data_IF_812939583659
#
_entry.id   IF_812939583659
#
_cell.length_a   1.000
_cell.length_b   1.000
_cell.length_c   1.000
_cell.angle_alpha   90.00
_cell.angle_beta   90.00
_cell.angle_gamma   90.00
#
_symmetry.space_group_name_H-M   'P 1'
#
loop_
_entity.id
_entity.type
_entity.pdbx_description
1 polymer ?
#
# COMPACT_ATOMS: atom_id res chain seq x y z
N UNK A 1 -11.69 -36.97 9.19
CA UNK A 1 -9.81 -37.19 9.30
C UNK A 1 -10.43 -36.12 10.51
N UNK A 2 -9.49 -36.59 11.38
CA UNK A 2 -8.58 -35.31 12.31
C UNK A 2 -8.00 -34.42 11.73
N UNK A 3 -7.83 -33.33 11.35
CA UNK A 3 -6.99 -32.06 10.40
C UNK A 3 -6.25 -31.98 11.67
N UNK A 4 -4.64 -32.71 11.54
CA UNK A 4 -3.76 -32.15 12.51
C UNK A 4 -3.80 -30.48 12.64
N UNK A 5 -3.87 -30.14 14.02
CA UNK A 5 -3.57 -28.77 14.45
C UNK A 5 -1.89 -28.05 14.66
N UNK A 6 -1.89 -27.55 14.18
CA UNK A 6 -0.04 -27.00 14.09
C UNK A 6 -0.41 -26.71 15.16
N UNK A 7 0.74 -27.01 16.61
CA UNK A 7 1.29 -26.79 17.92
C UNK A 7 1.51 -25.45 18.41
N UNK A 8 2.11 -24.66 17.31
CA UNK A 8 2.88 -23.18 16.96
C UNK A 8 1.42 -22.40 17.03
N UNK A 9 0.30 -22.49 17.28
CA UNK A 9 -0.69 -21.51 16.96
C UNK A 9 -0.79 -21.17 18.91
N UNK A 10 -1.49 -20.27 18.43
CA UNK A 10 -2.36 -19.37 19.38
C UNK A 10 -3.67 -19.90 20.67
N UNK A 11 -4.17 -20.28 19.04
CA UNK A 11 -5.62 -21.30 19.90
C UNK A 11 -5.23 -22.67 20.39
N UNK A 12 -3.99 -23.16 20.03
CA UNK A 12 -3.43 -25.06 20.10
C UNK A 12 -3.46 -24.60 21.48
N UNK A 13 -2.18 -23.73 22.32
CA UNK A 13 -2.18 -23.42 23.03
C UNK A 13 -3.13 -23.29 24.22
N UNK A 14 -4.46 -22.07 23.72
CA UNK A 14 -5.40 -22.18 24.47
C UNK A 14 -6.31 -23.61 24.66
N UNK A 15 -6.57 -24.08 23.47
CA UNK A 15 -7.00 -25.54 23.44
C UNK A 15 -6.34 -26.28 24.68
N UNK A 16 -5.02 -26.44 24.65
CA UNK A 16 -4.14 -27.44 25.19
C UNK A 16 -4.29 -26.58 26.90
N UNK A 17 -4.48 -25.49 27.18
CA UNK A 17 -4.67 -24.77 28.83
C UNK A 17 -6.22 -25.09 29.36
N UNK A 18 -7.59 -25.43 28.26
CA UNK A 18 -8.70 -25.40 28.44
C UNK A 18 -8.95 -26.95 28.67
N UNK A 19 -7.79 -27.85 28.47
CA UNK A 19 -7.92 -29.34 28.70
C UNK A 19 -9.01 -29.76 27.58
N UNK A 20 -9.45 -29.80 27.18
CA UNK A 20 -10.51 -30.21 25.60
C UNK A 20 -9.66 -31.16 25.05
N UNK A 21 -8.38 -30.84 25.00
CA UNK A 21 -7.65 -31.70 23.86
C UNK A 21 -7.68 -33.23 24.09
N UNK A 22 -7.50 -33.34 25.29
CA UNK A 22 -7.10 -34.28 26.06
C UNK A 22 -8.21 -35.33 26.18
N UNK A 23 -9.28 -34.81 26.83
CA UNK A 23 -10.66 -35.33 27.37
C UNK A 23 -11.79 -35.26 26.78
N UNK A 24 -11.66 -33.95 25.66
CA UNK A 24 -12.60 -33.14 25.09
C UNK A 24 -13.46 -33.93 23.87
N UNK A 25 -15.12 -34.25 23.96
CA UNK A 25 -15.48 -34.38 22.81
C UNK A 25 -15.20 -33.83 21.56
N UNK A 26 -15.85 -33.71 20.47
CA UNK A 26 -15.38 -33.01 18.92
C UNK A 26 -16.21 -31.63 19.38
N UNK A 27 -17.66 -31.80 19.98
CA UNK A 27 -18.29 -30.88 20.21
C UNK A 27 -17.96 -29.29 20.93
N UNK A 28 -17.15 -29.98 22.05
CA UNK A 28 -16.45 -29.44 23.17
C UNK A 28 -15.09 -28.82 22.57
N UNK A 29 -14.10 -29.39 21.53
CA UNK A 29 -13.49 -28.89 21.05
C UNK A 29 -13.89 -27.71 20.36
N UNK A 30 -14.56 -27.92 19.50
CA UNK A 30 -15.23 -26.98 18.29
C UNK A 30 -15.83 -25.11 19.38
N UNK A 31 -16.54 -25.76 20.58
CA UNK A 31 -16.93 -25.16 21.67
C UNK A 31 -16.15 -23.48 21.94
N UNK A 32 -15.14 -24.36 22.17
CA UNK A 32 -13.91 -23.64 22.75
C UNK A 32 -13.11 -23.27 21.69
N UNK A 33 -13.26 -23.49 20.62
CA UNK A 33 -12.14 -22.70 19.65
C UNK A 33 -13.06 -21.38 19.11
N UNK A 34 -14.34 -21.45 18.73
CA UNK A 34 -15.61 -20.88 18.81
C UNK A 34 -15.29 -19.36 19.93
N UNK A 35 -15.16 -20.01 21.26
CA UNK A 35 -15.30 -18.63 22.35
C UNK A 35 -13.66 -18.03 22.35
N UNK A 36 -12.83 -18.93 21.48
CA UNK A 36 -11.29 -18.17 21.63
C UNK A 36 -11.10 -17.14 20.64
N UNK A 37 -11.67 -17.55 19.13
CA UNK A 37 -12.04 -16.38 18.66
C UNK A 37 -12.63 -15.16 18.42
N UNK A 38 -13.82 -15.56 19.43
CA UNK A 38 -14.66 -14.85 20.06
C UNK A 38 -13.92 -13.40 20.92
N UNK A 39 -13.39 -14.20 21.60
CA UNK A 39 -12.33 -13.41 22.62
C UNK A 39 -10.99 -12.73 21.91
N UNK A 40 -10.63 -13.19 20.92
CA UNK A 40 -9.22 -12.80 20.38
C UNK A 40 -10.60 -11.53 19.63
N UNK A 41 -11.35 -12.08 18.94
CA UNK A 41 -11.91 -10.39 18.09
C UNK A 41 -12.15 -9.57 18.97
N UNK A 42 -12.71 -10.22 19.91
CA UNK A 42 -13.18 -8.75 21.12
C UNK A 42 -12.08 -7.93 21.93
N UNK A 43 -10.82 -8.89 21.77
CA UNK A 43 -9.58 -7.99 22.37
C UNK A 43 -9.48 -7.22 21.33
N UNK A 44 -8.94 -7.63 19.87
CA UNK A 44 -8.15 -7.26 18.82
C UNK A 44 -9.33 -5.98 18.75
N UNK A 45 -10.83 -6.14 18.46
CA UNK A 45 -11.38 -4.64 18.62
C UNK A 45 -11.54 -3.87 19.74
N UNK A 46 -11.18 -4.22 21.01
CA UNK A 46 -10.71 -3.04 22.02
C UNK A 46 -9.40 -2.61 21.29
N UNK A 47 -8.23 -3.06 21.15
CA UNK A 47 -7.27 -2.91 21.22
C UNK A 47 -7.22 -1.71 19.78
N UNK A 48 -7.81 -2.10 18.94
CA UNK A 48 -8.09 -1.06 17.57
C UNK A 48 -8.87 0.23 18.00
N UNK A 49 -9.48 -0.10 18.84
CA UNK A 49 -10.45 1.18 19.30
C UNK A 49 -9.43 2.07 20.28
N UNK A 50 -8.83 1.59 20.72
CA UNK A 50 -7.59 2.07 21.86
C UNK A 50 -6.56 3.07 20.58
N UNK A 51 -5.98 2.83 19.39
CA UNK A 51 -5.25 2.74 18.74
C UNK A 51 -5.33 3.97 18.22
N UNK A 52 -7.10 3.56 17.29
CA UNK A 52 -7.16 4.08 15.74
C UNK A 52 -8.84 5.25 16.40
N UNK A 53 -9.22 6.59 16.12
CA UNK A 53 -9.95 7.00 16.31
C UNK A 53 -10.75 6.82 14.72
N UNK A 54 -11.95 6.39 14.94
CA UNK A 54 -13.40 6.26 13.49
C UNK A 54 -14.24 7.47 13.84
N UNK A 55 -14.54 8.20 12.29
CA UNK A 55 -15.55 9.21 12.54
C UNK A 55 -16.38 9.00 11.28
N UNK A 56 -17.50 9.18 11.27
CA UNK A 56 -18.74 9.03 10.22
C UNK A 56 -18.97 9.74 9.79
N UNK A 57 -18.56 10.43 8.32
CA UNK A 57 -19.05 11.80 7.91
C UNK A 57 -20.35 11.11 6.45
N UNK A 58 -21.76 11.99 6.34
CA UNK A 58 -22.43 11.79 5.54
C UNK A 58 -22.50 12.60 4.41
N UNK A 59 -22.17 11.98 3.05
CA UNK A 59 -22.14 12.66 2.04
C UNK A 59 -23.25 12.69 1.37
N UNK A 60 -23.95 13.60 0.38
CA UNK A 60 -25.07 13.91 -0.84
C UNK A 60 -24.59 12.34 -1.95
N UNK A 61 -25.81 12.66 -2.83
CA UNK A 61 -24.94 11.48 -3.59
C UNK A 61 -24.36 11.98 -4.65
N UNK A 62 -24.44 13.17 -5.19
CA UNK A 62 -23.03 13.87 -5.79
C UNK A 62 -22.07 13.82 -5.34
N UNK A 63 -21.64 14.08 -4.25
CA UNK A 63 -20.35 14.00 -3.34
C UNK A 63 -19.84 13.13 -3.57
N UNK A 64 -20.56 11.85 -3.23
CA UNK A 64 -20.28 10.26 -3.12
C UNK A 64 -20.20 9.81 -4.91
N UNK A 65 -20.75 10.35 -5.88
CA UNK A 65 -20.62 10.18 -7.14
C UNK A 65 -19.43 10.81 -7.78
N UNK A 66 -18.83 12.20 -7.15
CA UNK A 66 -17.52 12.30 -7.33
C UNK A 66 -16.58 11.97 -6.96
N UNK A 67 -16.85 11.86 -5.46
CA UNK A 67 -15.38 10.74 -4.54
C UNK A 67 -15.61 9.43 -5.06
N UNK A 68 -16.27 8.88 -5.85
CA UNK A 68 -16.34 7.10 -6.56
C UNK A 68 -14.97 7.42 -7.71
N UNK A 69 -15.64 8.70 -8.60
CA UNK A 69 -14.64 9.02 -9.56
C UNK A 69 -13.32 9.22 -9.26
N UNK A 70 -13.51 9.79 -8.20
CA UNK A 70 -11.71 10.61 -8.51
C UNK A 70 -11.40 9.24 -7.34
N UNK A 71 -11.49 8.62 -6.29
CA UNK A 71 -11.04 7.50 -5.95
C UNK A 71 -10.73 6.20 -6.79
N UNK A 72 -11.70 6.29 -8.05
CA UNK A 72 -11.36 4.91 -9.14
C UNK A 72 -10.11 5.66 -9.90
N UNK A 73 -9.94 6.48 -10.72
CA UNK A 73 -8.67 7.83 -11.61
C UNK A 73 -7.12 7.53 -10.50
N UNK A 74 -7.26 7.42 -9.25
CA UNK A 74 -6.35 7.29 -8.12
C UNK A 74 -6.01 5.93 -7.67
N UNK A 75 -6.50 4.65 -8.30
CA UNK A 75 -6.68 3.52 -8.54
C UNK A 75 -6.40 2.93 -6.67
N UNK A 76 -7.28 3.82 -5.47
CA UNK A 76 -7.57 3.78 -4.33
C UNK A 76 -9.36 3.29 -4.30
N UNK A 77 -8.99 3.25 -2.91
CA UNK A 77 -11.00 2.68 -2.19
C UNK A 77 -11.03 4.32 -1.42
N UNK A 78 -12.50 4.20 -1.86
CA UNK A 78 -12.65 6.22 -1.38
C UNK A 78 -12.45 6.33 -0.06
N UNK A 79 -12.40 5.44 1.19
CA UNK A 79 -12.02 5.68 2.68
C UNK A 79 -10.26 6.42 2.13
N UNK A 80 -9.61 5.28 1.85
CA UNK A 80 -8.26 6.01 1.34
C UNK A 80 -7.92 6.77 0.72
N UNK A 81 -8.58 7.69 -0.31
CA UNK A 81 -8.54 8.51 -1.09
C UNK A 81 -8.92 9.67 0.00
N UNK A 82 -9.88 9.75 0.84
CA UNK A 82 -10.57 10.60 2.06
C UNK A 82 -9.01 10.98 2.31
N UNK A 83 -8.31 9.92 3.01
CA UNK A 83 -7.57 9.98 3.62
C UNK A 83 -5.80 10.72 3.03
N UNK A 84 -5.73 10.18 2.09
CA UNK A 84 -4.57 10.69 1.26
C UNK A 84 -5.02 12.07 0.77
N UNK A 85 -6.26 12.48 0.43
CA UNK A 85 -6.57 14.00 0.23
C UNK A 85 -6.63 14.93 1.27
N UNK A 86 -7.06 14.17 2.62
CA UNK A 86 -7.08 15.13 3.52
C UNK A 86 -5.54 15.73 4.02
N UNK A 87 -4.47 14.54 4.35
CA UNK A 87 -3.28 14.78 4.30
C UNK A 87 -2.06 15.77 3.17
N UNK A 88 -2.80 15.23 2.15
CA UNK A 88 -2.11 15.83 0.85
C UNK A 88 -2.29 17.20 0.73
N UNK A 89 -4.03 18.07 1.20
CA UNK A 89 -3.94 19.57 1.45
C UNK A 89 -3.21 19.84 2.66
N UNK A 90 -2.99 18.97 3.91
CA UNK A 90 -2.57 19.60 4.79
C UNK A 90 -1.21 20.06 4.64
N UNK A 91 -0.02 18.67 3.88
CA UNK A 91 0.82 18.78 3.58
C UNK A 91 1.34 19.87 2.36
N UNK A 92 0.90 20.58 2.03
CA UNK A 92 0.58 21.11 0.30
C UNK A 92 1.44 19.97 -0.89
N UNK A 93 0.71 18.85 -0.67
CA UNK A 93 1.60 17.70 -2.05
C UNK A 93 0.84 17.53 -2.78
N UNK A 94 1.06 17.28 -4.04
CA UNK A 94 0.05 17.00 -5.03
C UNK A 94 -0.18 15.40 -4.49
N UNK A 95 -1.17 14.62 -5.03
CA UNK A 95 -1.98 13.02 -5.01
C UNK A 95 -1.99 12.84 -6.42
N UNK A 96 -0.61 12.09 -6.96
CA UNK A 96 -0.38 11.48 -8.12
C UNK A 96 -1.24 10.65 -8.59
N UNK A 97 -2.28 10.87 -9.63
CA UNK A 97 -3.46 9.66 -9.88
C UNK A 97 -2.79 8.17 -10.11
N UNK A 98 -1.84 8.19 -10.63
CA UNK A 98 -0.80 6.83 -10.95
C UNK A 98 0.02 6.73 -10.61
N UNK A 99 0.70 6.52 -9.28
CA UNK A 99 1.62 6.09 -8.39
C UNK A 99 2.41 5.27 -9.27
N UNK A 100 2.16 3.80 -9.88
CA UNK A 100 2.12 2.72 -10.70
C UNK A 100 2.97 3.23 -11.97
N UNK A 101 2.33 3.74 -12.68
CA UNK A 101 2.54 4.58 -14.03
C UNK A 101 3.93 5.68 -13.82
N UNK A 102 3.61 6.39 -12.40
CA UNK A 102 4.82 7.24 -12.36
C UNK A 102 6.38 6.59 -12.13
N UNK A 103 6.12 5.76 -11.25
CA UNK A 103 6.87 4.42 -10.88
C UNK A 103 7.75 3.70 -11.87
N UNK A 104 6.82 3.76 -12.89
CA UNK A 104 7.44 2.41 -14.25
C UNK A 104 7.82 3.97 -15.48
N UNK A 105 7.70 5.31 -15.09
CA UNK A 105 7.97 5.98 -16.02
C UNK A 105 10.10 5.77 -15.39
N UNK A 106 10.24 5.83 -13.88
CA UNK A 106 11.38 6.19 -13.27
C UNK A 106 12.34 5.11 -13.69
N UNK A 107 11.71 3.88 -13.67
CA UNK A 107 12.05 2.91 -13.57
C UNK A 107 12.54 2.72 -14.91
N UNK A 108 11.77 2.70 -15.89
CA UNK A 108 12.66 2.79 -17.54
C UNK A 108 13.43 3.62 -17.74
N UNK A 109 13.52 4.80 -17.31
CA UNK A 109 14.60 6.07 -17.00
C UNK A 109 15.93 5.05 -16.34
N UNK A 110 15.99 4.73 -15.36
CA UNK A 110 16.71 4.22 -14.68
C UNK A 110 17.36 2.70 -15.42
N UNK A 111 16.45 2.16 -16.03
CA UNK A 111 17.17 0.54 -16.81
C UNK A 111 17.73 1.58 -18.74
N UNK A 112 17.40 2.56 -18.98
CA UNK A 112 17.69 3.32 -19.94
C UNK A 112 19.86 3.32 -19.88
N UNK A 113 19.62 4.52 -18.51
CA UNK A 113 21.22 4.79 -18.18
C UNK A 113 21.60 4.01 -17.55
N UNK A 114 21.22 2.50 -17.30
CA UNK A 114 22.46 1.22 -17.09
C UNK A 114 22.50 0.47 -18.78
N UNK A 115 21.52 0.89 -19.33
CA UNK A 115 21.62 0.16 -20.68
C UNK A 115 22.79 0.60 -21.61
N UNK A 116 22.78 2.31 -21.35
CA UNK A 116 23.56 2.94 -21.79
C UNK A 116 25.48 2.83 -21.14
N UNK A 117 25.06 2.63 -19.97
CA UNK A 117 26.62 2.24 -19.04
C UNK A 117 27.17 1.11 -19.68
N UNK A 118 26.65 0.16 -19.67
CA UNK A 118 26.99 -0.98 -19.87
C UNK A 118 27.86 -0.87 -21.69
N UNK A 119 26.81 -0.31 -22.25
CA UNK A 119 27.60 -0.12 -23.73
C UNK A 119 28.63 0.96 -23.66
N UNK A 120 28.85 1.77 -23.12
CA UNK A 120 30.05 2.83 -22.87
C UNK A 120 30.93 1.25 -22.18
N UNK A 121 30.99 0.75 -21.09
CA UNK A 121 31.99 -0.45 -20.81
C UNK A 121 32.20 -1.24 -21.65
N UNK A 122 31.64 -1.88 -22.74
CA UNK A 122 31.16 -2.58 -23.64
C UNK A 122 32.31 -2.23 -24.74
N UNK A 123 32.50 -1.22 -24.56
CA UNK A 123 32.71 -0.58 -26.23
C UNK A 123 32.00 -0.28 -27.55
N UNK A 124 31.13 -0.44 -26.91
CA UNK A 124 29.93 -0.85 -27.89
C UNK A 124 29.34 1.22 -28.82
N UNK A 125 29.81 2.03 -28.26
CA UNK A 125 29.14 3.19 -28.63
C UNK A 125 30.66 4.00 -28.12
N UNK A 126 30.91 5.06 -28.43
CA UNK A 126 32.05 5.97 -28.39
C UNK A 126 31.57 6.80 -26.95
N UNK A 127 32.77 6.81 -26.42
CA UNK A 127 32.35 7.44 -24.84
C UNK A 127 32.11 8.66 -25.21
N UNK A 128 32.51 9.40 -25.99
CA UNK A 128 31.41 11.16 -25.91
C UNK A 128 30.30 11.11 -26.34
N UNK A 129 30.22 10.45 -27.20
CA UNK A 129 28.36 10.14 -27.61
C UNK A 129 27.90 9.24 -26.29
N UNK A 130 28.13 8.76 -25.60
CA UNK A 130 27.73 7.96 -24.56
C UNK A 130 27.27 8.82 -22.96
N UNK A 131 28.23 9.74 -22.85
CA UNK A 131 28.10 10.91 -22.45
C UNK A 131 27.36 11.80 -21.97
N UNK A 132 27.39 12.00 -23.55
CA UNK A 132 26.02 13.16 -24.21
C UNK A 132 24.95 12.60 -23.86
N UNK A 133 24.36 11.03 -24.31
CA UNK A 133 22.90 10.68 -24.00
C UNK A 133 22.58 10.67 -22.70
N UNK A 134 23.43 10.29 -22.05
CA UNK A 134 23.69 9.92 -20.19
C UNK A 134 23.24 11.47 -19.53
N UNK A 135 24.07 12.59 -20.10
CA UNK A 135 23.58 13.97 -19.83
C UNK A 135 22.32 14.00 -19.62
N UNK A 136 21.76 13.99 -21.30
CA UNK A 136 20.63 14.20 -21.62
C UNK A 136 19.36 13.42 -20.72
N UNK A 137 19.56 12.17 -20.62
CA UNK A 137 18.47 11.28 -19.75
C UNK A 137 18.48 11.40 -18.54
N UNK A 138 19.56 12.06 -17.80
CA UNK A 138 19.34 12.72 -16.37
C UNK A 138 18.97 14.25 -16.17
N UNK A 139 19.18 14.73 -17.41
CA UNK A 139 18.32 16.11 -17.20
C UNK A 139 16.77 16.07 -18.05
N UNK A 140 16.74 14.88 -18.61
CA UNK A 140 14.91 14.46 -18.28
C UNK A 140 14.51 13.67 -17.20
N UNK A 141 14.78 13.23 -16.55
CA UNK A 141 14.95 12.44 -15.16
C UNK A 141 14.53 13.75 -14.03
N UNK A 142 15.46 14.99 -14.09
CA UNK A 142 15.31 15.88 -13.20
C UNK A 142 14.39 17.09 -13.84
N UNK A 143 14.18 17.24 -14.69
CA UNK A 143 12.72 17.86 -14.99
C UNK A 143 11.41 17.02 -14.90
N UNK A 144 11.11 15.90 -15.69
CA UNK A 144 10.32 15.19 -15.54
C UNK A 144 9.71 14.74 -14.60
N UNK A 145 10.58 14.07 -13.48
CA UNK A 145 9.61 13.48 -12.08
C UNK A 145 9.13 14.55 -11.43
N UNK A 146 10.08 15.41 -11.13
CA UNK A 146 9.37 16.97 -9.94
C UNK A 146 8.34 17.15 -10.41
N UNK A 147 7.77 17.25 -11.86
CA UNK A 147 6.90 17.48 -12.56
C UNK A 147 5.74 16.55 -12.37
N UNK A 148 5.65 15.22 -12.64
CA UNK A 148 4.83 14.61 -12.32
C UNK A 148 4.36 13.55 -10.68
N UNK A 149 5.84 13.88 -9.96
CA UNK A 149 5.39 13.70 -8.35
C UNK A 149 4.88 15.04 -7.54
N UNK A 150 5.19 15.77 -7.87
CA UNK A 150 4.41 17.27 -7.58
C UNK A 150 4.22 18.54 -8.65
N UNK A 151 3.42 18.14 -9.33
CA UNK A 151 2.84 19.69 -10.21
C UNK A 151 2.53 20.71 -9.41
N UNK A 152 3.03 21.49 -10.04
CA UNK A 152 2.48 23.06 -10.13
C UNK A 152 0.82 23.30 -9.08
N UNK A 153 0.59 23.53 -8.11
CA UNK A 153 -1.06 23.81 -7.38
C UNK A 153 -1.15 24.87 -8.29
N UNK A 154 -2.38 25.00 -8.76
CA UNK A 154 -2.92 26.26 -9.23
C UNK A 154 -2.67 27.83 -8.90
N UNK A 155 -2.64 27.24 -6.54
CA UNK A 155 -2.76 28.42 -6.16
C UNK A 155 -1.39 29.15 -5.92
N UNK A 156 -0.22 28.69 -6.77
CA UNK A 156 1.16 29.15 -6.90
C UNK A 156 1.29 29.87 -8.29
N UNK A 157 0.29 30.27 -8.74
CA UNK A 157 0.27 30.91 -10.21
C UNK A 157 -0.08 32.78 -9.83
#
# INVERSE_FOLDING_TARGET
MKRRMNSNTSVYSFLKSSGVLENGTHEQIQKARNEYWREYKRKWRKHQRKKNTEFAISFSQEELKELSTQAKRHKVSRTKFIKKACFAYINKSFIVPDIAEVRKISQLLSMTYNAIQESLESNKIEFKNGKDIMERVYQLEREILPVLNNPKSIELQ
#
